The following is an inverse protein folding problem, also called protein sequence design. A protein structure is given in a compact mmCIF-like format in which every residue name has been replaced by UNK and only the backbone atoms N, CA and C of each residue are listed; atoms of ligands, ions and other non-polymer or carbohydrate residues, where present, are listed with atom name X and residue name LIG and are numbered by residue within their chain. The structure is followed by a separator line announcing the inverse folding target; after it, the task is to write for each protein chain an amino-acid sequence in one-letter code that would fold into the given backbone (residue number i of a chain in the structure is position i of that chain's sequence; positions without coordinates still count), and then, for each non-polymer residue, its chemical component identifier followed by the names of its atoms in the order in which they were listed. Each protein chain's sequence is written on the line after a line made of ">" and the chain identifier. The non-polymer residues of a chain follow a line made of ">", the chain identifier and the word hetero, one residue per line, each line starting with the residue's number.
data_IF_743746911099
#
_entry.id   IF_743746911099
#
_cell.length_a   1.000
_cell.length_b   1.000
_cell.length_c   1.000
_cell.angle_alpha   90.00
_cell.angle_beta   90.00
_cell.angle_gamma   90.00
#
_symmetry.space_group_name_H-M   'P 1'
#
loop_
_entity.id
_entity.type
_entity.pdbx_description
1 polymer ?
#
# COMPACT_ATOMS: atom_id res chain seq x y z
N UNK A 1 -49.94 19.43 -15.49
CA UNK A 1 -50.66 18.55 -16.12
C UNK A 1 -49.64 17.01 -16.67
N UNK A 2 -50.11 16.00 -16.23
CA UNK A 2 -49.50 14.71 -16.49
C UNK A 2 -49.48 14.36 -18.34
N UNK A 3 -48.27 14.49 -18.82
CA UNK A 3 -48.56 14.12 -20.25
C UNK A 3 -48.76 12.81 -20.16
N UNK A 4 -49.49 12.28 -21.28
CA UNK A 4 -49.52 10.83 -21.47
C UNK A 4 -48.63 10.38 -22.49
N UNK A 5 -47.78 9.24 -21.28
CA UNK A 5 -46.52 9.25 -21.86
C UNK A 5 -46.84 7.20 -22.82
N UNK A 6 -46.53 7.33 -24.22
CA UNK A 6 -46.79 5.56 -24.50
C UNK A 6 -45.35 4.99 -25.11
N UNK A 7 -45.91 3.96 -25.12
CA UNK A 7 -44.56 2.66 -25.52
C UNK A 7 -44.96 2.03 -27.17
N UNK A 8 -44.37 1.66 -27.79
CA UNK A 8 -44.69 0.75 -28.91
C UNK A 8 -44.32 -0.32 -28.74
N UNK A 9 -45.13 -1.20 -28.33
CA UNK A 9 -45.16 -3.19 -28.23
C UNK A 9 -45.38 -3.86 -29.89
N UNK A 10 -44.35 -4.85 -29.66
CA UNK A 10 -44.10 -5.46 -30.95
C UNK A 10 -44.38 -7.26 -30.88
N UNK A 11 -45.19 -7.61 -31.25
CA UNK A 11 -46.27 -8.93 -30.65
C UNK A 11 -45.72 -9.90 -31.63
N UNK A 12 -44.50 -9.60 -32.29
CA UNK A 12 -43.43 -10.74 -32.98
C UNK A 12 -44.96 -11.53 -34.39
N UNK A 13 -45.66 -10.27 -34.91
CA UNK A 13 -46.58 -10.39 -36.03
C UNK A 13 -46.09 -9.64 -37.12
N UNK A 14 -45.73 -10.33 -38.67
CA UNK A 14 -45.57 -9.25 -39.98
C UNK A 14 -46.52 -8.64 -40.23
N UNK A 15 -46.53 -7.53 -40.88
CA UNK A 15 -47.49 -6.90 -41.91
C UNK A 15 -47.64 -7.94 -43.39
N UNK A 16 -49.18 -8.02 -43.57
CA UNK A 16 -49.28 -8.60 -44.50
C UNK A 16 -48.46 -8.58 -45.91
N UNK A 17 -48.14 -9.60 -46.46
CA UNK A 17 -46.75 -9.63 -47.69
C UNK A 17 -45.61 -9.29 -47.46
N UNK A 18 -45.25 -8.99 -46.17
CA UNK A 18 -43.95 -9.58 -45.91
C UNK A 18 -42.95 -10.52 -45.49
N UNK A 19 -42.00 -10.68 -45.83
CA UNK A 19 -41.03 -11.84 -45.84
C UNK A 19 -40.34 -12.08 -44.85
N UNK A 20 -40.26 -12.61 -44.12
CA UNK A 20 -39.97 -12.85 -42.63
C UNK A 20 -38.28 -12.15 -42.59
N UNK A 21 -37.71 -13.23 -43.53
CA UNK A 21 -36.25 -13.09 -43.51
C UNK A 21 -35.67 -11.56 -44.38
N UNK A 22 -36.49 -10.82 -45.46
CA UNK A 22 -36.16 -9.70 -45.34
C UNK A 22 -36.55 -8.46 -44.74
N UNK A 23 -37.49 -9.09 -43.77
CA UNK A 23 -37.98 -8.13 -42.80
C UNK A 23 -36.99 -8.02 -41.33
N UNK A 24 -36.34 -9.30 -41.30
CA UNK A 24 -35.31 -9.14 -40.27
C UNK A 24 -34.34 -8.63 -40.44
N UNK A 25 -33.15 -8.59 -41.73
CA UNK A 25 -32.31 -7.84 -42.10
C UNK A 25 -32.17 -6.28 -42.62
N UNK A 26 -34.24 -5.98 -42.81
CA UNK A 26 -34.65 -4.93 -42.64
C UNK A 26 -34.05 -3.93 -41.54
N UNK A 27 -35.03 -4.53 -40.28
CA UNK A 27 -34.88 -4.33 -38.82
C UNK A 27 -33.42 -4.15 -38.29
N UNK A 28 -32.80 -5.55 -38.56
CA UNK A 28 -31.07 -5.32 -38.08
C UNK A 28 -30.52 -4.02 -38.61
N UNK A 29 -30.75 -3.09 -40.16
CA UNK A 29 -30.33 -1.89 -40.92
C UNK A 29 -30.88 -1.04 -39.97
N UNK A 30 -31.93 -1.05 -39.81
CA UNK A 30 -33.01 0.31 -38.80
C UNK A 30 -32.30 0.27 -37.85
N UNK A 31 -32.59 -0.79 -36.89
CA UNK A 31 -31.87 -0.55 -35.57
C UNK A 31 -30.06 -0.56 -34.90
N UNK A 32 -29.74 -0.96 -36.27
CA UNK A 32 -28.21 -1.04 -36.19
C UNK A 32 -27.85 -1.85 -35.36
N UNK A 33 -28.52 -3.12 -35.13
CA UNK A 33 -28.09 -4.10 -34.14
C UNK A 33 -28.14 -5.64 -35.15
N UNK A 34 -27.58 -6.84 -34.33
CA UNK A 34 -27.38 -7.81 -34.70
C UNK A 34 -28.20 -8.70 -35.10
N UNK A 35 -28.30 -9.66 -36.42
CA UNK A 35 -29.48 -9.97 -36.40
C UNK A 35 -30.00 -11.25 -35.70
N UNK A 36 -28.99 -12.07 -34.80
CA UNK A 36 -29.35 -12.47 -33.65
C UNK A 36 -30.10 -11.95 -32.64
N UNK A 37 -29.82 -10.55 -32.36
CA UNK A 37 -30.94 -9.99 -31.16
C UNK A 37 -32.38 -9.69 -31.96
N UNK A 38 -32.40 -9.62 -33.26
CA UNK A 38 -33.45 -9.18 -34.34
C UNK A 38 -34.39 -10.40 -33.98
N UNK A 39 -33.67 -11.63 -34.09
CA UNK A 39 -34.15 -13.31 -34.21
C UNK A 39 -34.70 -13.36 -32.49
N UNK A 40 -34.00 -13.14 -31.50
CA UNK A 40 -34.81 -13.25 -30.22
C UNK A 40 -36.08 -12.31 -29.79
N UNK A 41 -36.73 -11.29 -30.74
CA UNK A 41 -38.06 -10.62 -30.71
C UNK A 41 -39.28 -10.64 -31.64
N UNK A 42 -38.74 -12.26 -32.03
CA UNK A 42 -39.87 -13.27 -32.22
C UNK A 42 -40.17 -14.76 -31.82
N UNK A 43 -39.85 -14.61 -30.52
CA UNK A 43 -39.64 -15.60 -29.84
C UNK A 43 -41.09 -15.79 -29.00
N UNK A 44 -41.81 -14.70 -29.18
CA UNK A 44 -43.72 -15.11 -29.25
C UNK A 44 -43.83 -14.22 -27.74
N UNK A 45 -43.08 -13.64 -27.17
CA UNK A 45 -43.19 -12.63 -25.88
C UNK A 45 -43.75 -11.07 -26.79
N UNK A 46 -44.49 -10.71 -26.25
CA UNK A 46 -44.63 -9.26 -26.21
C UNK A 46 -43.60 -8.02 -26.04
N UNK A 47 -42.66 -7.47 -26.82
CA UNK A 47 -41.49 -6.79 -26.60
C UNK A 47 -41.71 -5.50 -26.81
N UNK A 48 -41.41 -4.34 -25.49
CA UNK A 48 -41.56 -3.10 -25.90
C UNK A 48 -40.08 -2.77 -26.66
N UNK A 49 -40.65 -2.04 -27.63
CA UNK A 49 -39.21 -1.26 -28.65
C UNK A 49 -38.54 -0.29 -27.79
N UNK A 50 -39.66 0.83 -27.92
CA UNK A 50 -39.42 1.77 -27.29
C UNK A 50 -40.54 2.61 -26.05
N UNK A 51 -39.85 3.10 -25.28
CA UNK A 51 -40.81 3.43 -24.23
C UNK A 51 -40.81 4.80 -23.73
N UNK A 52 -41.43 6.08 -23.07
CA UNK A 52 -41.45 7.32 -22.54
C UNK A 52 -41.71 7.88 -23.81
N UNK A 53 -42.24 7.80 -24.82
CA UNK A 53 -42.71 8.58 -25.75
C UNK A 53 -43.89 9.38 -26.00
N UNK A 54 -43.85 10.97 -26.45
CA UNK A 54 -44.86 11.56 -26.66
C UNK A 54 -45.69 11.13 -27.51
N UNK A 55 -47.17 11.26 -27.83
CA UNK A 55 -48.41 11.12 -28.67
C UNK A 55 -47.70 11.11 -30.28
N UNK A 56 -47.18 12.40 -30.54
CA UNK A 56 -46.98 12.44 -32.20
C UNK A 56 -45.45 11.49 -32.65
N UNK A 57 -44.82 11.52 -31.30
CA UNK A 57 -43.12 10.48 -31.55
C UNK A 57 -43.71 9.24 -31.65
N UNK A 58 -44.95 8.70 -30.64
CA UNK A 58 -44.88 7.30 -30.51
C UNK A 58 -45.62 7.08 -32.17
N UNK A 59 -45.94 7.69 -32.67
CA UNK A 59 -47.25 7.37 -34.01
C UNK A 59 -45.98 7.35 -35.12
N UNK A 60 -44.92 8.11 -35.12
CA UNK A 60 -44.05 8.47 -35.76
C UNK A 60 -43.04 6.69 -36.46
N UNK A 61 -42.56 6.36 -35.05
CA UNK A 61 -42.34 5.28 -35.07
C UNK A 61 -43.05 3.97 -34.82
N UNK A 62 -44.14 3.94 -35.17
CA UNK A 62 -45.18 3.22 -35.48
C UNK A 62 -45.36 3.39 -37.35
N UNK A 63 -45.31 4.01 -37.88
CA UNK A 63 -45.12 4.51 -39.12
C UNK A 63 -43.73 3.87 -39.73
N UNK A 64 -42.80 3.86 -38.95
CA UNK A 64 -41.30 3.37 -39.67
C UNK A 64 -41.20 2.26 -39.70
N UNK A 65 -41.59 1.32 -38.12
CA UNK A 65 -41.76 0.06 -38.09
C UNK A 65 -42.56 -0.81 -39.13
N UNK A 66 -43.83 -0.18 -39.17
CA UNK A 66 -44.37 -0.72 -40.19
C UNK A 66 -44.33 -0.71 -41.92
N UNK A 67 -43.87 0.43 -42.16
CA UNK A 67 -42.73 0.27 -43.36
C UNK A 67 -41.38 -1.06 -43.52
N UNK A 68 -40.88 -1.09 -42.18
CA UNK A 68 -40.16 -1.88 -42.07
C UNK A 68 -40.21 -3.67 -42.29
N UNK A 69 -41.53 -3.75 -41.99
CA UNK A 69 -42.36 -4.91 -42.38
C UNK A 69 -42.83 -5.49 -41.22
N UNK A 70 -42.68 -4.77 -39.88
CA UNK A 70 -43.57 -5.68 -38.43
C UNK A 70 -45.07 -4.82 -38.45
N UNK A 71 -46.05 -5.74 -37.75
CA UNK A 71 -47.24 -4.45 -37.53
C UNK A 71 -46.42 -4.67 -35.53
N UNK A 72 -46.64 -3.26 -35.29
CA UNK A 72 -46.60 -2.80 -33.90
C UNK A 72 -47.55 -1.61 -33.98
N UNK A 73 -48.12 -1.80 -32.18
CA UNK A 73 -48.97 -0.92 -31.47
C UNK A 73 -48.46 -0.03 -30.50
N UNK A 74 -48.96 1.42 -30.23
CA UNK A 74 -48.46 2.19 -29.43
C UNK A 74 -49.55 1.64 -28.07
N UNK A 75 -49.04 1.54 -27.09
CA UNK A 75 -50.08 1.46 -26.05
C UNK A 75 -49.97 2.56 -24.62
N UNK A 76 -50.75 3.14 -24.24
CA UNK A 76 -50.38 4.18 -23.15
C UNK A 76 -49.75 3.69 -21.72
N UNK A 77 -48.64 4.07 -21.44
CA UNK A 77 -47.75 4.09 -20.25
C UNK A 77 -48.06 4.62 -19.01
N UNK A 78 -48.87 3.79 -18.35
CA UNK A 78 -49.53 4.32 -17.28
C UNK A 78 -48.05 4.21 -15.80
N UNK A 79 -47.70 5.27 -15.91
CA UNK A 79 -46.56 5.60 -14.95
C UNK A 79 -46.85 4.74 -13.88
N UNK A 80 -45.81 3.85 -13.48
CA UNK A 80 -45.51 3.48 -12.43
C UNK A 80 -45.53 3.42 -11.18
N UNK A 81 -47.11 4.02 -10.86
CA UNK A 81 -46.86 4.38 -9.01
C UNK A 81 -46.80 3.20 -7.99
N UNK A 82 -45.60 3.19 -7.61
CA UNK A 82 -45.34 2.21 -6.40
C UNK A 82 -46.64 2.51 -5.49
N UNK A 83 -47.16 1.05 -5.33
CA UNK A 83 -48.50 1.29 -4.48
C UNK A 83 -47.56 0.32 -3.40
N UNK A 84 -47.32 1.20 -2.16
CA UNK A 84 -47.22 0.12 -0.87
C UNK A 84 -48.29 -0.62 -0.54
N UNK A 85 -48.39 -1.75 -0.10
CA UNK A 85 -49.27 -2.51 0.36
C UNK A 85 -49.30 -2.76 1.48
N UNK A 86 -50.14 -1.80 2.58
CA UNK A 86 -49.97 -2.21 4.17
C UNK A 86 -49.87 -3.58 4.78
N UNK A 87 -48.98 -4.25 5.09
CA UNK A 87 -49.26 -5.49 5.92
C UNK A 87 -49.52 -5.31 6.98
N UNK A 88 -50.40 -5.97 7.67
CA UNK A 88 -51.39 -5.96 9.09
C UNK A 88 -50.19 -6.23 10.14
N UNK A 89 -50.53 -5.41 10.83
CA UNK A 89 -49.61 -5.21 12.27
C UNK A 89 -49.71 -6.26 12.93
N UNK A 90 -48.68 -7.12 13.52
CA UNK A 90 -49.48 -8.06 14.18
C UNK A 90 -48.95 -7.31 15.53
N UNK A 91 -50.48 -7.53 16.23
CA UNK A 91 -50.28 -7.03 17.71
C UNK A 91 -49.47 -8.08 18.85
N UNK A 92 -48.18 -8.20 18.74
CA UNK A 92 -47.41 -8.80 19.79
C UNK A 92 -47.79 -8.20 20.88
N UNK A 93 -48.10 -8.90 22.21
CA UNK A 93 -48.67 -8.45 23.34
C UNK A 93 -47.02 -7.96 24.28
N UNK A 94 -47.22 -7.25 25.13
CA UNK A 94 -45.83 -6.34 25.33
C UNK A 94 -45.74 -7.78 26.25
N UNK A 95 -44.72 -8.76 26.29
CA UNK A 95 -43.52 -9.86 27.22
C UNK A 95 -43.05 -8.86 28.41
N UNK A 96 -43.09 -9.56 29.92
CA UNK A 96 -42.73 -9.03 30.70
C UNK A 96 -41.57 -9.52 31.41
N UNK A 97 -40.82 -9.97 30.50
CA UNK A 97 -39.59 -10.50 30.57
C UNK A 97 -38.91 -9.13 30.17
N UNK A 98 -37.75 -8.76 30.57
CA UNK A 98 -36.41 -8.00 30.08
C UNK A 98 -35.38 -8.73 29.69
N UNK A 99 -34.70 -8.12 28.59
CA UNK A 99 -33.35 -8.27 27.56
C UNK A 99 -32.57 -7.38 27.50
N UNK A 100 -31.44 -7.97 27.15
CA UNK A 100 -30.25 -7.01 26.83
C UNK A 100 -29.68 -7.18 25.28
N UNK A 101 -29.98 -6.32 24.72
CA UNK A 101 -29.64 -6.43 22.85
C UNK A 101 -28.35 -6.13 22.89
N UNK A 102 -27.88 -7.77 22.01
CA UNK A 102 -26.43 -8.54 21.88
C UNK A 102 -25.87 -7.73 20.96
N UNK A 103 -26.24 -6.77 19.99
CA UNK A 103 -26.00 -5.64 19.34
C UNK A 103 -25.23 -4.23 19.78
N UNK A 104 -26.67 -3.98 20.64
CA UNK A 104 -26.06 -2.13 21.18
C UNK A 104 -25.77 -1.95 22.86
N UNK A 105 -26.46 -3.35 23.60
CA UNK A 105 -26.38 -3.37 25.22
C UNK A 105 -27.73 -2.78 25.84
N UNK A 106 -28.76 -2.55 24.65
CA UNK A 106 -29.79 -1.51 24.81
C UNK A 106 -30.87 -2.90 26.25
N UNK A 107 -30.86 -2.41 27.22
CA UNK A 107 -32.18 -3.02 27.74
C UNK A 107 -33.57 -2.75 27.79
N UNK A 108 -34.43 -3.57 27.43
CA UNK A 108 -36.07 -3.44 26.66
C UNK A 108 -36.37 -4.88 27.19
N UNK A 109 -38.02 -4.78 27.14
CA UNK A 109 -39.02 -5.73 27.02
C UNK A 109 -38.66 -6.97 25.83
N UNK A 110 -38.41 -7.96 25.99
CA UNK A 110 -38.89 -9.33 25.09
C UNK A 110 -39.26 -8.92 24.27
N UNK A 111 -38.29 -8.52 22.85
CA UNK A 111 -39.09 -8.15 21.70
C UNK A 111 -38.17 -8.54 20.58
N UNK A 112 -38.93 -8.90 19.21
CA UNK A 112 -38.31 -9.61 18.35
C UNK A 112 -37.39 -8.64 17.47
N UNK A 113 -37.75 -7.31 18.09
CA UNK A 113 -36.67 -6.16 17.27
C UNK A 113 -35.92 -5.41 18.16
N UNK A 114 -35.08 -4.98 18.23
CA UNK A 114 -34.49 -3.91 18.90
C UNK A 114 -34.87 -2.42 19.04
N UNK A 115 -35.43 -2.02 19.93
CA UNK A 115 -35.98 -0.61 20.02
C UNK A 115 -35.23 0.40 20.15
N UNK A 116 -33.74 0.25 20.50
CA UNK A 116 -32.67 1.24 19.84
C UNK A 116 -31.77 1.19 18.73
N UNK A 117 -31.89 -0.06 18.59
CA UNK A 117 -30.55 -0.02 16.73
C UNK A 117 -31.49 -0.59 16.38
N UNK A 118 -33.11 -1.09 15.95
CA UNK A 118 -33.55 -1.70 15.02
C UNK A 118 -33.34 -3.51 14.68
N UNK A 119 -32.30 -3.62 15.19
CA UNK A 119 -32.11 -5.14 14.75
C UNK A 119 -32.81 -6.14 15.60
N UNK A 120 -33.23 -7.42 14.08
CA UNK A 120 -34.39 -8.19 14.70
C UNK A 120 -33.06 -9.38 15.70
N UNK A 121 -33.01 -9.35 16.75
CA UNK A 121 -32.50 -9.77 17.71
C UNK A 121 -31.98 -11.44 17.65
N UNK A 122 -33.10 -12.47 17.23
CA UNK A 122 -32.95 -13.99 16.97
C UNK A 122 -32.22 -13.98 15.92
N UNK A 123 -32.46 -13.36 14.86
CA UNK A 123 -31.64 -13.31 13.55
C UNK A 123 -30.36 -12.63 13.81
N UNK A 124 -29.98 -11.89 14.82
CA UNK A 124 -28.60 -11.67 14.49
C UNK A 124 -28.06 -12.73 16.11
N UNK A 125 -28.44 -12.87 16.66
CA UNK A 125 -28.23 -14.26 17.34
C UNK A 125 -27.78 -15.68 16.82
N UNK A 126 -28.42 -15.74 15.91
CA UNK A 126 -28.44 -17.05 14.85
C UNK A 126 -27.61 -16.91 13.87
N UNK A 127 -26.72 -15.64 13.49
CA UNK A 127 -25.98 -15.28 12.64
C UNK A 127 -24.52 -15.48 13.39
N UNK A 128 -24.47 -14.72 14.39
CA UNK A 128 -23.28 -14.83 14.99
C UNK A 128 -22.85 -16.03 15.75
N UNK A 129 -23.77 -17.01 16.21
CA UNK A 129 -23.47 -18.66 16.28
C UNK A 129 -23.24 -19.33 14.94
N UNK A 130 -23.64 -18.77 13.43
CA UNK A 130 -22.95 -19.35 12.29
C UNK A 130 -21.94 -19.08 12.61
N UNK A 131 -21.07 -17.62 11.98
CA UNK A 131 -20.19 -17.58 12.70
C UNK A 131 -19.05 -17.63 13.24
N UNK A 132 -19.42 -18.23 14.85
CA UNK A 132 -19.19 -18.42 16.07
C UNK A 132 -18.43 -19.97 15.22
N UNK A 133 -19.39 -20.97 14.76
CA UNK A 133 -19.20 -22.56 14.09
C UNK A 133 -18.77 -22.63 12.85
N UNK A 134 -18.73 -21.40 12.30
CA UNK A 134 -18.16 -21.28 10.88
C UNK A 134 -16.62 -21.91 10.93
N UNK A 135 -16.40 -23.04 10.00
CA UNK A 135 -14.73 -23.49 10.06
C UNK A 135 -13.91 -22.25 9.17
N UNK A 136 -12.96 -21.99 9.83
CA UNK A 136 -11.47 -20.92 9.00
C UNK A 136 -11.40 -21.49 7.86
N UNK A 137 -12.06 -20.23 6.66
CA UNK A 137 -12.05 -21.05 5.14
C UNK A 137 -10.73 -21.53 4.80
N UNK A 138 -10.80 -22.62 4.52
CA UNK A 138 -9.46 -23.92 3.73
C UNK A 138 -9.52 -22.50 2.48
N UNK A 139 -8.49 -22.18 2.23
CA UNK A 139 -7.65 -20.88 1.45
C UNK A 139 -7.99 -21.26 0.03
N UNK A 140 -8.88 -22.27 -0.73
CA UNK A 140 -8.92 -22.75 -1.84
C UNK A 140 -10.11 -22.56 -2.58
N UNK A 141 -10.39 -21.24 -2.72
CA UNK A 141 -11.96 -21.26 -3.79
C UNK A 141 -11.04 -21.11 -5.11
N UNK A 142 -11.55 -21.32 -6.29
CA UNK A 142 -10.50 -21.22 -7.32
C UNK A 142 -11.00 -19.34 -7.66
N UNK A 143 -12.15 -19.04 -6.67
CA UNK A 143 -12.18 -17.53 -7.24
C UNK A 143 -12.17 -16.59 -6.17
N UNK A 144 -10.86 -17.50 -4.97
CA UNK A 144 -10.42 -16.35 -4.13
C UNK A 144 -9.42 -15.39 -4.72
N UNK A 145 -9.38 -14.04 -4.30
CA UNK A 145 -8.18 -13.21 -4.43
C UNK A 145 -7.50 -13.56 -4.37
N UNK A 146 -6.17 -13.52 -5.00
CA UNK A 146 -4.99 -14.00 -4.61
C UNK A 146 -4.39 -13.24 -3.15
N UNK A 147 -4.50 -13.63 -2.20
CA UNK A 147 -3.56 -12.63 -1.03
C UNK A 147 -1.99 -12.72 -1.41
N UNK A 148 -1.91 -11.54 -1.34
CA UNK A 148 -0.54 -10.97 -1.07
C UNK A 148 -0.69 -11.44 0.85
N UNK A 149 0.76 -11.77 0.47
CA UNK A 149 1.15 -11.77 2.15
C UNK A 149 1.95 -10.73 2.77
N UNK A 150 1.49 -9.27 2.19
CA UNK A 150 2.23 -8.17 2.71
C UNK A 150 2.45 -8.27 4.51
N UNK A 151 1.81 -9.27 4.94
CA UNK A 151 2.56 -9.26 6.26
C UNK A 151 2.85 -10.48 6.59
N UNK A 152 3.81 -10.39 6.17
CA UNK A 152 5.30 -11.15 6.91
C UNK A 152 5.36 -10.36 8.45
N UNK A 153 5.26 -11.17 9.47
CA UNK A 153 5.68 -10.87 10.60
C UNK A 153 7.05 -10.25 10.51
N UNK A 154 7.59 -8.79 9.75
CA UNK A 154 9.06 -8.67 9.91
C UNK A 154 9.30 -8.30 11.44
N UNK A 155 10.19 -8.54 11.77
CA UNK A 155 11.29 -8.46 13.05
C UNK A 155 10.81 -6.84 13.33
N UNK A 156 10.35 -6.18 14.54
CA UNK A 156 9.88 -4.91 14.31
C UNK A 156 11.18 -4.38 14.52
N UNK A 157 12.75 -5.22 14.67
CA UNK A 157 14.02 -4.34 15.08
C UNK A 157 14.81 -5.72 14.54
N UNK A 158 16.27 -5.07 13.79
CA UNK A 158 17.18 -5.93 13.35
C UNK A 158 18.31 -6.36 14.20
N UNK A 159 18.74 -7.69 14.06
CA UNK A 159 19.53 -8.26 14.58
C UNK A 159 21.24 -7.14 14.03
N UNK A 160 22.06 -6.74 15.19
CA UNK A 160 23.32 -6.04 14.94
C UNK A 160 24.27 -7.23 14.66
N UNK A 161 24.80 -7.16 13.11
CA UNK A 161 26.09 -7.91 13.06
C UNK A 161 27.28 -7.18 13.04
N UNK A 162 28.15 -6.11 13.78
CA UNK A 162 29.29 -5.56 13.15
C UNK A 162 30.13 -5.95 12.60
N UNK A 163 30.45 -7.60 12.66
CA UNK A 163 31.56 -8.08 11.65
C UNK A 163 30.87 -8.33 10.10
N UNK A 164 29.49 -7.73 9.90
CA UNK A 164 28.88 -8.66 8.73
C UNK A 164 28.90 -7.51 7.99
N UNK A 165 28.44 -8.00 6.39
CA UNK A 165 27.72 -6.50 6.18
C UNK A 165 26.50 -6.19 5.37
N UNK A 166 25.54 -7.72 6.31
CA UNK A 166 24.21 -7.09 6.32
C UNK A 166 23.63 -6.77 7.28
N UNK A 167 22.44 -5.95 7.03
CA UNK A 167 21.25 -5.63 8.58
C UNK A 167 22.26 -4.22 8.30
N UNK A 168 21.80 -3.34 9.31
CA UNK A 168 21.96 -1.62 9.50
C UNK A 168 22.38 -1.20 10.81
N UNK A 169 22.76 -0.21 10.66
CA UNK A 169 23.47 0.47 11.72
C UNK A 169 23.02 1.28 12.44
N UNK A 170 22.53 2.24 11.60
CA UNK A 170 22.36 3.97 12.35
C UNK A 170 23.03 5.38 12.27
N UNK A 171 23.50 6.22 12.42
CA UNK A 171 24.46 7.07 12.37
C UNK A 171 24.93 7.08 13.39
N UNK A 172 24.33 6.96 14.82
CA UNK A 172 25.04 7.33 15.75
C UNK A 172 26.24 5.82 16.40
N UNK A 173 25.61 4.76 15.94
CA UNK A 173 26.55 3.51 16.19
C UNK A 173 27.47 3.68 14.71
N UNK A 174 27.29 4.02 13.39
CA UNK A 174 28.37 4.47 12.65
C UNK A 174 29.40 5.67 13.42
N UNK A 175 28.90 6.66 14.05
CA UNK A 175 29.97 6.89 14.18
C UNK A 175 30.66 6.82 15.48
N UNK A 176 30.14 5.87 16.78
CA UNK A 176 30.52 5.57 17.55
C UNK A 176 31.43 4.30 17.29
N UNK A 177 31.19 3.03 16.87
CA UNK A 177 32.10 2.28 16.12
C UNK A 177 33.25 2.38 15.27
N UNK A 178 32.72 3.62 14.46
CA UNK A 178 33.89 4.35 13.54
C UNK A 178 35.48 5.03 14.80
N UNK A 179 34.77 5.39 15.77
CA UNK A 179 35.52 5.84 16.59
C UNK A 179 35.91 4.43 17.19
N UNK A 180 35.54 3.80 18.02
CA UNK A 180 36.50 2.15 18.49
C UNK A 180 36.90 1.41 17.61
N UNK A 181 36.71 1.28 16.46
CA UNK A 181 37.89 1.09 15.45
C UNK A 181 38.90 2.00 15.04
N UNK A 182 38.38 3.03 15.30
CA UNK A 182 39.95 4.02 15.45
C UNK A 182 40.72 4.34 16.68
N UNK A 183 40.07 4.01 17.96
CA UNK A 183 40.96 3.62 19.19
C UNK A 183 41.83 2.27 19.55
N UNK A 184 40.60 1.42 18.56
CA UNK A 184 41.67 0.11 18.66
C UNK A 184 42.72 0.58 18.08
N UNK A 185 42.97 0.58 16.63
CA UNK A 185 43.82 0.37 15.35
C UNK A 185 44.86 1.75 15.77
N UNK A 186 44.60 2.73 16.74
CA UNK A 186 45.81 3.62 17.12
C UNK A 186 47.13 2.91 17.86
N UNK A 187 46.96 2.50 19.15
CA UNK A 187 48.21 1.77 19.52
C UNK A 187 49.04 0.81 19.04
N UNK A 188 47.98 -0.24 18.05
CA UNK A 188 48.67 -1.00 16.63
C UNK A 188 49.44 -0.12 15.85
N UNK A 189 49.26 0.79 15.46
CA UNK A 189 49.50 1.69 14.26
C UNK A 189 50.96 2.18 15.12
N UNK A 190 50.83 2.81 16.10
CA UNK A 190 51.78 3.30 16.91
C UNK A 190 52.92 2.38 17.23
N UNK A 191 52.91 1.00 17.84
CA UNK A 191 53.61 -0.40 17.43
C UNK A 191 54.40 -0.06 16.25
N UNK A 192 53.84 -0.45 14.82
CA UNK A 192 54.03 -0.19 13.80
C UNK A 192 55.20 0.49 13.01
N UNK A 193 55.01 1.69 13.32
CA UNK A 193 55.64 2.75 13.57
C UNK A 193 56.95 2.80 14.29
N UNK A 194 56.97 2.43 15.53
CA UNK A 194 58.25 2.10 16.30
C UNK A 194 58.75 1.20 15.79
N UNK A 195 58.38 0.18 15.38
CA UNK A 195 58.93 -1.04 14.73
C UNK A 195 59.78 -0.60 13.53
N UNK A 196 59.28 0.27 12.40
CA UNK A 196 59.99 0.66 11.36
C UNK A 196 60.56 1.91 11.84
N UNK A 197 60.87 2.57 12.86
CA UNK A 197 62.18 3.47 13.50
C UNK A 197 62.83 2.96 14.28
N UNK A 198 62.34 1.78 15.09
CA UNK A 198 63.51 0.85 15.75
C UNK A 198 64.25 -0.06 16.17
N UNK A 199 63.83 -1.03 14.89
CA UNK A 199 64.02 -1.88 14.39
C UNK A 199 64.08 -2.73 12.93
N UNK A 200 63.48 -2.53 12.36
CA UNK A 200 63.58 -2.55 10.63
C UNK A 200 62.65 -1.96 9.76
N UNK A 201 62.80 -1.26 9.28
CA UNK A 201 61.91 -0.49 8.15
C UNK A 201 60.88 -1.39 7.19
N UNK A 202 61.72 -2.39 6.76
CA UNK A 202 61.02 -3.24 6.11
C UNK A 202 60.04 -4.36 6.44
N UNK A 203 59.98 -4.77 7.72
CA UNK A 203 59.44 -5.12 8.86
C UNK A 203 58.03 -4.14 9.18
N UNK A 204 58.76 -3.28 9.68
CA UNK A 204 57.67 -1.92 10.59
C UNK A 204 56.68 -1.86 9.23
N UNK A 205 57.23 -1.71 7.53
CA UNK A 205 56.37 -1.19 6.93
C UNK A 205 55.12 -2.32 6.31
N UNK A 206 55.48 -3.48 6.64
CA UNK A 206 54.82 -4.37 6.18
C UNK A 206 53.67 -4.71 7.45
N UNK A 207 54.23 -3.98 8.68
CA UNK A 207 53.11 -4.42 9.70
C UNK A 207 52.04 -3.14 9.55
N UNK A 208 52.52 -2.03 9.19
CA UNK A 208 51.58 -0.54 8.51
C UNK A 208 50.85 -1.02 7.67
N UNK A 209 51.28 -2.12 6.49
CA UNK A 209 50.44 -2.15 5.69
C UNK A 209 48.94 -3.15 5.90
N UNK A 210 49.45 -4.06 6.62
CA UNK A 210 48.57 -5.16 7.54
C UNK A 210 47.64 -4.02 8.23
N UNK A 211 48.22 -3.52 9.35
CA UNK A 211 46.95 -2.83 10.08
C UNK A 211 46.41 -1.84 9.41
N UNK A 212 46.42 -1.01 8.06
CA UNK A 212 45.82 -0.19 7.32
C UNK A 212 44.65 -1.06 6.69
N UNK A 213 45.17 -2.13 6.08
CA UNK A 213 44.23 -3.10 5.36
C UNK A 213 42.97 -3.96 6.45
N UNK A 214 43.45 -3.93 7.62
CA UNK A 214 42.36 -4.86 8.72
C UNK A 214 41.52 -3.57 8.66
N UNK A 215 42.08 -2.33 8.68
CA UNK A 215 41.53 -1.15 9.35
C UNK A 215 40.36 -0.63 8.30
N UNK A 216 40.93 -0.76 6.79
CA UNK A 216 39.64 -0.58 5.96
C UNK A 216 38.41 -1.89 6.01
N UNK A 217 39.17 -2.74 5.89
CA UNK A 217 38.01 -4.05 5.87
C UNK A 217 36.97 -3.64 7.13
N UNK A 218 37.15 -3.39 8.18
CA UNK A 218 36.50 -3.17 9.25
C UNK A 218 35.42 -1.93 8.63
N UNK A 219 36.42 -0.66 8.51
CA UNK A 219 35.34 0.63 8.55
C UNK A 219 34.95 0.62 7.03
N UNK A 220 35.07 -0.99 5.76
CA UNK A 220 34.17 -1.16 4.95
C UNK A 220 32.58 -1.65 5.63
N UNK A 221 33.29 -2.46 6.21
CA UNK A 221 31.68 -3.14 6.90
C UNK A 221 30.77 -2.23 7.75
N UNK A 222 31.29 -1.21 8.47
CA UNK A 222 30.58 -0.66 9.01
C UNK A 222 29.81 0.53 8.30
N UNK A 223 30.56 1.13 6.81
CA UNK A 223 30.43 1.64 6.51
C UNK A 223 29.12 1.22 5.32
N UNK A 224 29.51 -0.12 5.14
CA UNK A 224 28.01 -0.41 3.69
C UNK A 224 26.86 -0.80 4.83
N UNK A 225 26.77 -0.98 5.62
CA UNK A 225 25.36 -1.40 6.81
C UNK A 225 25.11 0.13 7.14
N UNK A 226 26.07 1.38 7.05
CA UNK A 226 25.22 2.50 7.18
C UNK A 226 24.94 3.13 5.77
N UNK A 227 25.51 2.44 4.39
CA UNK A 227 24.46 2.86 3.94
C UNK A 227 23.14 2.11 3.55
N UNK A 228 23.43 0.57 3.91
CA UNK A 228 22.01 -0.12 4.02
C UNK A 228 21.37 1.05 4.65
N UNK A 229 21.45 0.96 6.35
CA UNK A 229 20.54 2.47 6.82
C UNK A 229 20.20 3.59 6.07
N UNK A 230 20.53 3.94 5.15
CA UNK A 230 19.83 4.94 4.39
C UNK A 230 19.32 4.51 2.92
N UNK A 231 19.31 3.15 3.16
CA UNK A 231 18.73 2.56 1.58
C UNK A 231 19.31 2.40 0.45
N UNK A 232 20.40 2.99 0.32
CA UNK A 232 21.50 2.73 -0.91
C UNK A 232 22.62 1.67 -0.54
N UNK A 233 22.57 1.59 -2.05
CA UNK A 233 23.83 0.52 -1.86
C UNK A 233 25.03 0.53 -1.35
N UNK A 234 25.93 -0.28 -0.80
CA UNK A 234 27.21 -0.53 0.09
C UNK A 234 28.11 -0.05 -1.45
N UNK A 235 27.96 0.14 -2.35
CA UNK A 235 28.70 -0.08 -3.84
C UNK A 235 29.48 1.66 -3.54
N UNK A 236 28.72 2.45 -3.28
CA UNK A 236 28.50 4.04 -3.07
C UNK A 236 29.82 4.05 -2.03
N UNK A 237 30.32 3.17 -1.30
CA UNK A 237 31.19 3.57 -0.22
C UNK A 237 32.30 3.70 -0.81
N UNK A 238 32.33 3.04 -1.78
CA UNK A 238 33.85 3.65 -2.77
C UNK A 238 34.20 4.71 -2.97
N UNK A 239 33.11 5.68 -2.81
CA UNK A 239 33.62 6.98 -3.49
C UNK A 239 33.86 8.13 -2.02
N UNK A 240 34.35 7.40 -1.27
CA UNK A 240 35.18 7.33 -0.03
C UNK A 240 37.21 7.80 -0.88
N UNK A 241 37.02 6.97 -1.47
CA UNK A 241 38.70 7.29 -2.23
C UNK A 241 38.76 8.17 -3.29
N UNK A 242 37.46 8.71 -3.89
CA UNK A 242 37.46 9.79 -4.42
C UNK A 242 37.67 11.11 -3.92
N UNK A 243 38.96 12.16 -4.09
CA UNK A 243 39.12 13.38 -3.45
C UNK A 243 38.04 14.25 -3.39
N UNK A 244 37.62 14.83 -2.20
CA UNK A 244 36.40 16.09 -2.69
C UNK A 244 35.21 15.47 -2.31
N UNK A 245 34.76 14.77 -3.64
CA UNK A 245 33.90 13.91 -3.31
C UNK A 245 33.59 13.03 -1.79
N UNK A 246 34.38 12.28 -1.67
CA UNK A 246 34.73 11.06 -0.71
C UNK A 246 34.31 12.50 0.66
N UNK A 247 35.20 13.51 0.73
CA UNK A 247 34.86 14.32 2.18
C UNK A 247 33.58 14.69 2.06
N UNK A 248 32.94 14.90 1.18
CA UNK A 248 31.59 15.49 1.12
C UNK A 248 30.33 14.34 1.46
N UNK A 249 30.81 12.88 0.54
CA UNK A 249 30.19 11.78 1.19
C UNK A 249 30.14 11.30 2.27
N UNK A 250 31.30 11.54 2.94
CA UNK A 250 31.61 10.95 4.44
C UNK A 250 30.57 12.53 5.28
N UNK A 251 30.32 13.20 5.23
CA UNK A 251 30.04 14.19 5.90
C UNK A 251 28.25 13.66 6.01
N UNK A 252 28.32 13.47 4.69
CA UNK A 252 26.19 13.01 4.29
C UNK A 252 26.09 11.79 5.24
N UNK A 253 27.01 10.54 4.60
CA UNK A 253 26.86 9.94 5.69
C UNK A 253 26.99 9.93 6.76
N UNK A 254 27.54 10.63 7.48
CA UNK A 254 26.67 11.30 9.22
C UNK A 254 25.80 12.12 9.24
N UNK A 255 25.48 12.83 8.67
CA UNK A 255 24.48 13.62 8.62
C UNK A 255 22.64 12.73 8.15
N UNK A 256 23.15 12.38 7.37
CA UNK A 256 21.60 12.07 6.58
C UNK A 256 21.07 10.67 7.88
N UNK A 257 19.29 11.04 7.71
CA UNK A 257 18.86 10.19 8.66
C UNK A 257 18.65 8.99 8.00
N UNK A 258 18.59 7.87 8.39
CA UNK A 258 18.48 6.40 7.82
C UNK A 258 17.04 6.01 7.68
N UNK A 259 16.43 5.72 7.02
CA UNK A 259 15.44 5.06 6.19
C UNK A 259 14.19 4.97 7.38
N UNK A 260 13.30 5.15 7.92
CA UNK A 260 11.81 5.12 9.09
C UNK A 260 11.41 3.96 8.56
N UNK A 261 10.87 2.91 9.16
CA UNK A 261 10.98 1.35 8.94
C UNK A 261 11.95 0.21 8.06
N UNK A 262 11.19 -0.43 7.61
CA UNK A 262 11.61 -1.39 6.77
C UNK A 262 12.12 -1.10 5.81
N UNK A 263 13.67 -1.56 5.38
CA UNK A 263 13.72 -1.48 3.86
C UNK A 263 14.48 -2.20 3.15
N UNK A 264 14.81 -2.57 2.24
CA UNK A 264 15.56 -3.50 1.28
C UNK A 264 16.56 -3.89 1.90
N UNK A 265 16.81 -3.73 3.26
CA UNK A 265 18.34 -4.48 3.83
C UNK A 265 17.87 -4.94 5.31
N UNK A 266 16.74 -5.19 5.35
CA UNK A 266 15.92 -5.48 6.69
C UNK A 266 15.12 -4.35 7.59
N UNK A 267 14.79 -4.41 8.89
CA UNK A 267 14.62 -3.91 9.66
C UNK A 267 15.39 -2.47 10.31
N UNK A 268 14.60 -1.85 11.13
CA UNK A 268 15.13 -1.15 11.89
C UNK A 268 16.17 -1.06 12.78
N UNK A 269 17.31 -0.35 12.61
CA UNK A 269 18.44 -1.03 13.81
C UNK A 269 17.85 -0.67 15.28
N UNK A 270 18.37 -1.35 16.40
CA UNK A 270 17.88 -0.99 17.74
C UNK A 270 18.17 0.59 18.18
N UNK A 271 17.06 0.09 19.27
CA UNK A 271 17.16 1.74 19.85
C UNK A 271 18.96 1.96 20.76
N UNK A 272 19.45 3.15 20.52
CA UNK A 272 20.74 3.41 20.87
C UNK A 272 20.93 2.87 22.40
N UNK A 273 21.89 2.68 22.88
CA UNK A 273 22.50 2.44 24.46
C UNK A 273 23.27 4.08 24.81
N UNK A 274 22.80 4.30 26.08
CA UNK A 274 23.35 5.43 26.71
C UNK A 274 25.19 5.29 25.90
N UNK A 275 25.98 4.04 26.09
CA UNK A 275 27.36 4.09 26.00
C UNK A 275 27.37 4.30 24.46
N UNK A 276 26.95 4.05 23.85
CA UNK A 276 26.77 4.54 22.18
C UNK A 276 26.98 6.31 22.03
N UNK A 277 25.85 6.61 23.31
CA UNK A 277 25.33 8.27 23.12
C UNK A 277 26.60 8.60 23.33
N UNK A 278 27.29 9.03 24.05
CA UNK A 278 28.82 9.14 24.68
C UNK A 278 29.35 8.59 23.84
N UNK A 279 29.78 7.84 23.22
CA UNK A 279 31.44 7.22 22.26
C UNK A 279 31.04 8.57 21.04
N UNK A 280 29.67 8.40 20.53
CA UNK A 280 29.08 9.01 19.55
C UNK A 280 29.57 10.61 19.99
N UNK A 281 28.93 11.27 21.04
CA UNK A 281 29.44 12.61 21.18
C UNK A 281 31.15 12.88 21.49
N UNK A 282 31.73 11.84 22.06
CA UNK A 282 33.15 12.21 22.20
C UNK A 282 33.52 12.10 20.82
N UNK A 283 33.12 11.13 19.88
CA UNK A 283 33.95 11.71 18.61
C UNK A 283 33.77 12.45 18.14
N UNK A 284 32.19 13.34 18.01
CA UNK A 284 32.35 14.52 17.29
C UNK A 284 32.87 15.70 18.28
N UNK A 285 33.11 15.28 19.93
CA UNK A 285 34.07 16.22 20.49
C UNK A 285 35.49 16.51 19.88
N UNK A 286 36.43 15.52 19.29
CA UNK A 286 37.05 14.92 19.29
C UNK A 286 37.43 15.73 17.76
N UNK A 287 36.61 15.16 16.87
CA UNK A 287 36.40 16.03 15.29
C UNK A 287 36.74 17.62 15.39
N UNK A 288 35.57 18.22 16.48
CA UNK A 288 35.62 19.19 16.15
C UNK A 288 37.21 20.02 17.21
N UNK A 289 37.23 19.85 18.38
CA UNK A 289 38.82 19.94 18.74
C UNK A 289 39.75 19.74 17.56
N UNK A 290 39.94 18.76 16.77
CA UNK A 290 41.11 18.55 15.90
C UNK A 290 41.16 19.56 14.54
N UNK A 291 39.92 20.02 14.59
CA UNK A 291 39.40 21.39 13.75
C UNK A 291 40.06 22.54 14.00
N UNK A 292 39.14 22.91 15.41
CA UNK A 292 39.95 23.66 16.21
C UNK A 292 41.52 24.53 15.93
N UNK A 293 42.26 22.68 16.63
CA UNK A 293 43.66 22.79 16.58
C UNK A 293 44.54 23.06 15.26
N UNK A 294 43.62 22.52 13.79
CA UNK A 294 44.22 22.86 12.65
C UNK A 294 44.54 24.40 12.39
N UNK A 295 43.15 24.91 12.64
CA UNK A 295 43.07 26.71 12.59
C UNK A 295 44.17 27.50 13.69
N UNK A 296 44.24 27.11 14.65
CA UNK A 296 44.58 27.86 16.12
C UNK A 296 46.49 27.62 15.67
N UNK A 297 46.83 26.34 15.61
CA UNK A 297 48.19 26.12 16.25
C UNK A 297 48.57 26.82 14.66
N UNK A 298 48.51 27.30 13.34
CA UNK A 298 49.49 27.61 12.58
C UNK A 298 49.36 29.20 13.12
N UNK A 299 48.08 29.85 13.38
CA UNK A 299 47.62 31.13 13.88
C UNK A 299 48.96 31.79 14.80
N UNK A 300 48.72 31.15 15.73
CA UNK A 300 49.75 30.98 17.33
C UNK A 300 51.51 31.05 16.74
N UNK A 301 51.84 30.16 15.73
CA UNK A 301 53.00 29.72 15.39
C UNK A 301 53.38 31.01 14.30
N UNK A 302 52.61 31.42 13.38
CA UNK A 302 52.81 32.79 12.58
C UNK A 302 53.13 34.03 13.82
N UNK A 303 52.19 34.29 14.53
CA UNK A 303 52.25 35.26 15.76
C UNK A 303 53.25 35.26 16.25
N UNK A 304 54.06 34.09 17.18
CA UNK A 304 55.17 33.64 17.57
C UNK A 304 56.44 33.87 16.52
N UNK A 305 56.30 33.72 15.65
CA UNK A 305 57.26 33.85 14.60
C UNK A 305 57.59 35.25 13.97
N UNK A 306 56.37 36.06 14.75
CA UNK A 306 56.30 37.76 14.12
C UNK A 306 56.89 38.80 15.47
N UNK A 307 57.19 37.78 16.74
CA UNK A 307 57.56 38.57 17.89
C UNK A 307 59.30 38.56 17.92
#
# INVERSE_FOLDING_TARGET
>A
MSETRYKVVFDGVLVPGADLDTTKDNLAALFKSDRSKIDALFTGSAVALKRDLADAEAQKYVDVLQRAGIQVRAETELASTLSLVETEEHDAKPSTERMTCPKCGHEQPKAIDCEACGVVVEKFLARQAQLAEAPQPSAVSPYSAPQSQVADAYAEVGELNPFGVAGRIGRLRYIAWSFVLGLAMLPIYGIAVGVTLGISEALGGVLIFAVVIAALVFSVMIGVQRLHDIGWSGWLYLLLFVPLVGTVFAILMLVMPGTQGQNNYGPPPPANSTAVLVLAWLMLGVIILSILAAIAVPVMVGLAMAS
#
